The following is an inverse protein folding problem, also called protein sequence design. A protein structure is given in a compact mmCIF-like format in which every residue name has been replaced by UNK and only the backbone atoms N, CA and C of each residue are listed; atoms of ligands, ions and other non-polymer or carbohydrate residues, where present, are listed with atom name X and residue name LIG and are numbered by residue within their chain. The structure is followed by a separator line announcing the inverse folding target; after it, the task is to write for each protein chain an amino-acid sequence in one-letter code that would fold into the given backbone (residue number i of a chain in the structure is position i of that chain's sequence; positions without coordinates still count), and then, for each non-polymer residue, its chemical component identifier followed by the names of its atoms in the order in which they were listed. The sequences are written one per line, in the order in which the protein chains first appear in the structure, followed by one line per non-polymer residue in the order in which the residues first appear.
data_IF_391445174285
#
_entry.id   IF_391445174285
#
_cell.length_a   1.000
_cell.length_b   1.000
_cell.length_c   1.000
_cell.angle_alpha   90.00
_cell.angle_beta   90.00
_cell.angle_gamma   90.00
#
_symmetry.space_group_name_H-M   'P 1'
#
loop_
_entity.id
_entity.type
_entity.pdbx_description
1 polymer ?
#
# COMPACT_ATOMS: atom_id res chain seq x y z
N UNK A 1 0.74 -15.34 -11.98
CA UNK A 1 -0.16 -16.16 -11.08
C UNK A 1 -0.12 -16.97 -10.01
N UNK A 2 1.38 -17.86 -10.57
CA UNK A 2 2.26 -19.09 -9.57
C UNK A 2 2.34 -18.26 -8.54
N UNK A 3 3.18 -17.28 -8.27
CA UNK A 3 3.20 -16.32 -7.21
C UNK A 3 2.23 -15.85 -5.79
N UNK A 4 1.03 -15.47 -6.36
CA UNK A 4 -0.18 -15.54 -5.39
C UNK A 4 -1.16 -16.87 -5.66
N UNK A 5 -1.00 -17.61 -6.20
CA UNK A 5 -1.47 -18.88 -5.92
C UNK A 5 -1.15 -19.68 -4.50
N UNK A 6 0.43 -19.36 -4.93
CA UNK A 6 0.86 -19.89 -3.39
C UNK A 6 1.05 -19.41 -2.19
N UNK A 7 0.54 -18.35 -1.73
CA UNK A 7 0.47 -17.21 -0.89
C UNK A 7 -0.15 -16.32 -0.80
N UNK A 8 -1.77 -17.17 -1.13
CA UNK A 8 -2.63 -16.12 -0.92
C UNK A 8 -4.57 -16.22 -0.37
N UNK A 9 -3.42 -17.55 0.84
CA UNK A 9 -3.89 -17.37 2.05
C UNK A 9 -3.32 -16.72 3.09
N UNK A 10 -3.64 -15.38 2.52
CA UNK A 10 -3.91 -14.26 3.98
C UNK A 10 -4.69 -13.51 4.05
N UNK A 11 -4.65 -13.07 5.57
CA UNK A 11 -5.97 -12.21 6.12
C UNK A 11 -5.76 -10.60 5.44
N UNK A 12 -4.57 -10.29 4.80
CA UNK A 12 -4.52 -8.33 5.08
C UNK A 12 -3.42 -8.64 3.22
N UNK A 13 -3.20 -7.76 2.76
CA UNK A 13 -2.16 -6.99 2.05
C UNK A 13 -1.71 -5.96 2.01
N UNK A 14 -0.73 -5.80 1.97
CA UNK A 14 0.46 -4.77 1.80
C UNK A 14 1.14 -4.36 0.46
N UNK A 15 0.44 -3.46 -0.24
CA UNK A 15 1.20 -3.26 -1.64
C UNK A 15 2.24 -2.26 -1.75
N UNK A 16 3.12 -2.14 -2.44
CA UNK A 16 4.32 -1.40 -2.39
C UNK A 16 3.91 -0.50 -4.43
N UNK A 17 3.66 0.76 -4.26
CA UNK A 17 2.97 1.33 -5.33
C UNK A 17 4.51 2.50 -5.57
N UNK A 18 5.71 1.85 -6.20
CA UNK A 18 6.73 2.41 -6.74
C UNK A 18 6.80 2.81 -8.22
N UNK A 19 8.13 4.00 -8.46
CA UNK A 19 8.16 4.51 -9.48
C UNK A 19 8.56 3.75 -10.61
N UNK A 20 8.00 2.62 -10.68
CA UNK A 20 8.93 1.49 -11.19
C UNK A 20 8.89 1.17 -13.02
N UNK A 21 7.97 1.85 -13.47
CA UNK A 21 7.43 2.15 -14.60
C UNK A 21 7.41 3.24 -15.28
N UNK A 22 7.61 3.70 -16.44
CA UNK A 22 7.23 5.17 -17.35
C UNK A 22 5.91 4.52 -18.34
N UNK A 23 5.03 5.49 -18.49
CA UNK A 23 4.23 5.12 -19.39
C UNK A 23 2.92 6.41 -19.20
N UNK A 24 2.35 6.42 -20.62
CA UNK A 24 1.34 7.27 -21.02
C UNK A 24 -0.17 7.32 -21.37
N UNK A 25 -1.06 8.44 -21.49
CA UNK A 25 -2.14 8.11 -22.26
C UNK A 25 -1.98 8.22 -23.55
N UNK A 26 -2.34 7.87 -24.74
CA UNK A 26 -2.50 8.37 -26.72
C UNK A 26 -2.07 9.55 -26.30
N UNK A 27 -1.28 10.47 -26.82
CA UNK A 27 -0.85 11.77 -26.92
C UNK A 27 -1.14 12.42 -25.77
N UNK A 28 -0.62 11.42 -24.48
CA UNK A 28 -0.24 12.48 -22.97
C UNK A 28 1.34 12.59 -23.52
N UNK A 29 1.50 12.90 -21.89
CA UNK A 29 2.89 13.09 -21.67
C UNK A 29 3.45 11.55 -20.63
N UNK A 30 4.93 11.08 -20.99
CA UNK A 30 5.36 10.14 -19.95
C UNK A 30 5.10 10.76 -18.28
N UNK A 31 4.77 9.87 -17.33
CA UNK A 31 4.38 9.45 -16.11
C UNK A 31 4.95 8.27 -15.27
N UNK A 32 5.62 8.18 -14.33
CA UNK A 32 6.13 6.92 -13.46
C UNK A 32 4.14 6.62 -13.03
N UNK A 33 4.54 5.00 -12.86
CA UNK A 33 3.63 4.22 -12.79
C UNK A 33 4.36 2.90 -11.87
N UNK A 34 3.84 2.21 -10.73
CA UNK A 34 3.32 1.05 -10.34
C UNK A 34 3.56 -0.24 -11.51
N UNK A 35 4.78 -0.80 -11.23
CA UNK A 35 5.01 -1.86 -11.95
C UNK A 35 3.53 -2.59 -12.31
N UNK A 36 3.25 -3.09 -13.71
CA UNK A 36 1.37 -3.50 -14.18
C UNK A 36 1.26 -4.69 -13.51
N UNK A 37 2.46 -5.86 -13.40
CA UNK A 37 1.81 -7.04 -12.08
C UNK A 37 1.50 -6.73 -10.62
N UNK A 38 2.08 -5.37 -10.17
CA UNK A 38 1.91 -5.34 -9.10
C UNK A 38 0.59 -4.45 -9.10
N UNK A 39 0.11 -3.86 -9.75
CA UNK A 39 -0.99 -3.59 -10.50
C UNK A 39 -2.04 -4.46 -9.81
N UNK A 40 -2.00 -5.35 -11.21
CA UNK A 40 -3.07 -6.85 -11.00
C UNK A 40 -3.09 -7.60 -9.97
N UNK A 41 -1.98 -7.47 -9.09
CA UNK A 41 -1.93 -8.13 -7.44
C UNK A 41 -2.35 -7.54 -6.78
N UNK A 42 -2.57 -6.06 -6.87
CA UNK A 42 -3.62 -5.20 -6.00
C UNK A 42 -4.89 -5.54 -6.79
N UNK A 43 -5.74 -5.68 -7.69
CA UNK A 43 -6.50 -5.68 -8.04
C UNK A 43 -7.25 -7.18 -7.10
N UNK A 44 -6.38 -8.29 -7.88
CA UNK A 44 -7.04 -9.27 -7.22
C UNK A 44 -7.31 -9.49 -5.82
N UNK A 45 -6.13 -8.65 -4.98
CA UNK A 45 -6.04 -9.10 -3.35
C UNK A 45 -7.57 -8.03 -2.88
N UNK A 46 -7.63 -7.55 -3.49
CA UNK A 46 -9.21 -6.08 -3.03
C UNK A 46 -10.36 -7.02 -3.75
N UNK A 47 -10.27 -7.79 -4.64
CA UNK A 47 -11.72 -8.74 -4.82
C UNK A 47 -11.62 -9.55 -4.22
N UNK A 48 -10.44 -10.46 -3.74
CA UNK A 48 -10.51 -11.48 -2.85
C UNK A 48 -10.61 -11.23 -1.13
N UNK A 49 -9.97 -9.84 -0.65
CA UNK A 49 -10.28 -9.94 0.98
C UNK A 49 -10.82 -9.00 1.09
N UNK A 50 -11.03 -8.10 0.29
CA UNK A 50 -11.87 -6.99 0.20
C UNK A 50 -10.65 -5.65 0.68
N UNK A 51 -11.45 -4.04 0.29
CA UNK A 51 -10.80 -3.30 0.12
C UNK A 51 -10.19 -2.78 1.85
N UNK A 52 -10.78 -3.15 3.26
CA UNK A 52 -10.61 -3.01 4.19
C UNK A 52 -9.58 -3.99 4.96
N UNK A 53 -9.22 -4.97 4.03
CA UNK A 53 -7.96 -5.93 4.30
C UNK A 53 -6.88 -5.65 3.22
N UNK A 54 -6.47 -4.08 2.38
CA UNK A 54 -5.51 -4.08 1.70
C UNK A 54 -5.35 -2.82 2.26
N UNK A 55 -3.80 -2.72 2.19
CA UNK A 55 -3.31 -1.20 2.23
C UNK A 55 -2.18 -0.74 0.90
N UNK A 56 -2.27 0.24 0.62
CA UNK A 56 -1.44 0.59 -0.30
C UNK A 56 -0.43 1.86 0.15
N UNK A 57 0.64 1.22 -0.19
CA UNK A 57 1.98 1.80 0.23
C UNK A 57 2.81 3.26 -1.41
N UNK A 58 1.92 4.30 -1.11
CA UNK A 58 3.36 5.07 -2.66
C UNK A 58 4.48 5.59 -2.00
N UNK A 59 5.30 5.91 -3.17
CA UNK A 59 6.62 6.60 -2.93
C UNK A 59 6.60 7.28 -3.86
N UNK A 60 7.01 8.84 -4.22
CA UNK A 60 7.06 9.47 -4.88
C UNK A 60 5.86 9.36 -5.88
N UNK A 61 6.03 10.36 -6.88
CA UNK A 61 4.79 10.72 -7.81
C UNK A 61 4.87 9.48 -8.29
N UNK A 62 3.65 8.54 -8.39
CA UNK A 62 2.75 7.52 -9.60
C UNK A 62 1.68 8.05 -9.84
N UNK A 63 1.40 7.57 -10.67
CA UNK A 63 -0.02 7.11 -11.51
C UNK A 63 -0.70 6.60 -10.52
N UNK A 64 -2.72 6.76 -10.31
CA UNK A 64 -2.69 5.69 -9.80
C UNK A 64 -3.83 5.63 -10.91
N UNK A 65 -4.48 4.27 -11.23
CA UNK A 65 -5.90 4.30 -11.76
C UNK A 65 -6.95 4.65 -11.06
N UNK A 66 -7.87 5.41 -11.73
CA UNK A 66 -9.68 5.60 -10.41
C UNK A 66 -9.99 4.35 -10.25
N UNK A 67 -10.09 3.43 -10.90
CA UNK A 67 -10.65 1.37 -10.46
C UNK A 67 -10.45 1.41 -9.01
N UNK A 68 -9.34 1.93 -8.37
CA UNK A 68 -8.99 1.54 -7.08
C UNK A 68 -9.00 2.92 -6.30
N UNK A 69 -9.78 3.96 -6.42
CA UNK A 69 -10.58 4.87 -5.91
C UNK A 69 -11.05 4.23 -4.74
N UNK A 70 -11.18 4.84 -3.23
CA UNK A 70 -11.33 4.25 -1.98
C UNK A 70 -10.67 2.87 -1.88
N UNK A 71 -9.13 3.29 -1.73
CA UNK A 71 -8.14 2.25 -1.12
C UNK A 71 -7.64 3.37 -0.47
N UNK A 72 -7.22 3.05 0.95
CA UNK A 72 -6.59 4.23 1.62
C UNK A 72 -4.57 3.72 1.04
N UNK A 73 -4.52 5.00 0.42
CA UNK A 73 -3.19 5.37 -0.22
C UNK A 73 -2.35 5.70 0.87
N UNK A 74 -1.02 5.58 1.26
CA UNK A 74 -0.30 6.00 2.56
C UNK A 74 1.03 6.32 2.17
N UNK A 75 1.90 7.27 1.93
CA UNK A 75 3.03 7.38 1.44
C UNK A 75 3.94 6.38 2.44
N UNK A 76 4.55 6.07 1.16
CA UNK A 76 6.12 5.00 1.89
C UNK A 76 6.65 5.70 3.18
N UNK A 77 7.13 6.52 2.63
CA UNK A 77 7.86 7.89 3.50
C UNK A 77 7.15 8.79 4.80
N UNK A 78 7.60 9.19 5.60
CA UNK A 78 6.58 9.74 6.66
C UNK A 78 5.39 9.24 7.53
N UNK A 79 5.92 7.97 8.42
CA UNK A 79 4.62 7.52 8.86
C UNK A 79 3.62 6.32 8.04
N UNK A 80 3.88 5.99 6.68
CA UNK A 80 3.30 4.64 5.96
C UNK A 80 3.63 3.56 7.09
N UNK A 81 4.51 3.39 7.72
CA UNK A 81 4.31 2.29 8.95
C UNK A 81 3.58 2.07 9.85
N UNK A 82 3.32 3.51 10.71
CA UNK A 82 2.38 3.44 11.72
C UNK A 82 1.06 3.69 11.19
N UNK A 83 0.56 3.83 9.64
CA UNK A 83 -0.54 3.94 8.81
C UNK A 83 -0.70 2.56 8.84
N UNK A 84 0.12 1.80 8.12
CA UNK A 84 0.00 0.13 8.22
C UNK A 84 -0.27 -0.58 9.65
N UNK A 85 0.35 -0.60 10.39
CA UNK A 85 -0.20 -0.50 11.73
C UNK A 85 -1.43 -0.67 12.29
N UNK A 86 -1.98 0.85 12.04
CA UNK A 86 -3.52 1.42 11.85
C UNK A 86 -4.47 0.60 11.11
N UNK A 87 -3.83 0.34 9.87
CA UNK A 87 -4.82 -0.66 9.35
C UNK A 87 -4.99 -2.16 9.34
N UNK A 88 -3.74 -2.44 9.69
CA UNK A 88 -3.87 -4.27 10.33
C UNK A 88 -4.91 -4.05 11.63
N UNK A 89 -4.42 -3.02 12.34
CA UNK A 89 -5.41 -3.00 13.79
C UNK A 89 -6.99 -2.67 13.04
N UNK A 90 -7.28 -1.99 12.36
CA UNK A 90 -8.81 -2.00 11.96
C UNK A 90 -9.39 -3.06 10.74
N UNK A 91 -8.90 -3.69 10.55
CA UNK A 91 -8.94 -5.21 10.06
C UNK A 91 -9.05 -6.17 10.97
N UNK A 92 -8.71 -5.72 12.08
CA UNK A 92 -9.00 -6.87 13.22
C UNK A 92 -7.88 -7.96 13.78
N UNK A 93 -6.99 -7.52 12.96
CA UNK A 93 -5.39 -8.03 13.74
C UNK A 93 -4.65 -7.55 14.98
N UNK A 94 -4.30 -8.43 15.96
CA UNK A 94 -3.66 -8.18 17.23
C UNK A 94 -2.28 -7.26 17.01
N UNK A 95 -1.89 -5.90 17.24
CA UNK A 95 -0.83 -5.43 17.23
C UNK A 95 -0.35 -4.74 18.31
N UNK A 96 1.16 -5.02 18.43
CA UNK A 96 1.87 -4.71 19.56
C UNK A 96 2.34 -3.21 19.37
N UNK A 97 1.36 -2.27 20.13
CA UNK A 97 2.11 -0.98 19.55
C UNK A 97 3.30 -0.71 20.49
N UNK A 98 3.95 -1.34 21.64
CA UNK A 98 4.95 -1.27 21.92
C UNK A 98 6.65 -1.09 20.70
N UNK A 99 6.06 -2.46 20.02
CA UNK A 99 6.83 -3.11 18.96
C UNK A 99 6.92 -1.83 17.73
N UNK A 100 5.38 -1.52 17.32
CA UNK A 100 4.82 -0.67 16.05
C UNK A 100 6.01 0.86 16.51
N UNK A 101 5.57 1.31 17.75
CA UNK A 101 6.43 3.02 18.19
C UNK A 101 7.52 2.84 18.22
N UNK A 102 8.59 1.67 18.29
CA UNK A 102 10.13 1.49 18.27
C UNK A 102 10.47 1.56 17.12
N UNK A 103 9.74 1.44 15.67
CA UNK A 103 10.15 1.32 14.50
C UNK A 103 10.89 2.57 14.52
N UNK A 104 11.82 2.74 13.67
CA UNK A 104 12.75 4.00 13.71
C UNK A 104 12.25 5.11 13.56
N UNK A 105 10.83 5.11 12.00
CA UNK A 105 9.90 6.12 11.64
C UNK A 105 8.99 6.60 12.47
N UNK A 106 8.97 5.65 13.74
CA UNK A 106 7.83 6.47 14.48
C UNK A 106 7.86 7.61 15.55
N UNK A 107 9.77 7.45 15.83
CA UNK A 107 10.35 8.44 16.72
C UNK A 107 10.17 9.67 16.77
N UNK A 108 9.66 10.49 15.58
CA UNK A 108 9.76 11.64 14.97
C UNK A 108 7.96 12.46 14.98
N UNK A 109 7.25 11.91 15.63
CA UNK A 109 5.70 12.12 15.68
C UNK A 109 5.30 12.15 17.07
N UNK A 110 6.20 12.57 17.93
CA UNK A 110 5.63 12.95 18.99
C UNK A 110 6.69 14.40 19.71
N UNK A 111 6.98 15.52 19.01
CA UNK A 111 6.65 16.88 19.03
C UNK A 111 5.62 17.28 18.49
N UNK A 112 4.46 17.63 18.94
CA UNK A 112 3.53 18.92 18.47
C UNK A 112 2.89 19.44 19.80
N UNK A 113 3.69 20.15 20.73
CA UNK A 113 3.03 21.16 21.58
C UNK A 113 2.17 22.61 20.67
#
# INVERSE_FOLDING_TARGET
MEKIEAHGDVGFAVVLLTPDDEGRQVNGTFKFRARQNVMFELGYFIDRLGRSNVCALTRGDVELPSDFAGIVYQPMEDGGRAAVARELADAGFEINWEKASRWPCCRDQKTGE
#
